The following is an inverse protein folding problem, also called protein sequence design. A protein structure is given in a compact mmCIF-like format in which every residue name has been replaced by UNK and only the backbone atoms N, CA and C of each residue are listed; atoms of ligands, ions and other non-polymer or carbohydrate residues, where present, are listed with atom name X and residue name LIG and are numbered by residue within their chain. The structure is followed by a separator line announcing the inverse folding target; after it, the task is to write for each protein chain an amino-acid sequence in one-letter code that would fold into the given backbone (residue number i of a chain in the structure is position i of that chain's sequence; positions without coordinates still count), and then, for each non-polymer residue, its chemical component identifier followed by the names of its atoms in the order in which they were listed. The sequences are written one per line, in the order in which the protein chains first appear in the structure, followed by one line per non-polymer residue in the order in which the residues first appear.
data_IF_952347164528
#
_entry.id   IF_952347164528
#
_cell.length_a   1.000
_cell.length_b   1.000
_cell.length_c   1.000
_cell.angle_alpha   90.00
_cell.angle_beta   90.00
_cell.angle_gamma   90.00
#
_symmetry.space_group_name_H-M   'P 1'
#
loop_
_entity.id
_entity.type
_entity.pdbx_description
1 polymer ?
#
# COMPACT_ATOMS: atom_id res chain seq x y z
N UNK A 1 12.56 -1.56 -8.27
CA UNK A 1 13.58 -0.85 -9.38
C UNK A 1 14.42 -1.84 -9.91
N UNK A 2 14.69 -1.91 -11.30
CA UNK A 2 15.49 -2.03 -11.90
C UNK A 2 16.96 -1.55 -11.65
N UNK A 3 18.31 -2.65 -12.85
CA UNK A 3 19.13 -2.11 -12.43
C UNK A 3 19.82 -0.89 -13.12
N UNK A 4 19.11 -0.80 -14.37
CA UNK A 4 19.12 0.40 -14.92
C UNK A 4 18.96 1.92 -14.50
N UNK A 5 17.68 1.88 -14.03
CA UNK A 5 16.98 2.93 -12.68
C UNK A 5 18.03 2.91 -11.48
N UNK A 6 18.78 2.43 -10.89
CA UNK A 6 19.32 2.11 -9.77
C UNK A 6 21.17 2.62 -10.38
N UNK A 7 21.52 2.39 -11.75
CA UNK A 7 22.46 2.78 -12.15
C UNK A 7 22.14 4.37 -12.37
N UNK A 8 21.36 4.83 -12.82
CA UNK A 8 20.92 6.19 -13.05
C UNK A 8 20.54 6.93 -11.84
N UNK A 9 20.31 6.51 -10.85
CA UNK A 9 20.01 7.31 -9.83
C UNK A 9 21.74 7.52 -8.89
N UNK A 10 22.55 6.65 -9.19
CA UNK A 10 23.88 6.57 -8.81
C UNK A 10 24.34 7.49 -9.51
N UNK A 11 24.57 7.45 -10.26
CA UNK A 11 25.15 9.10 -11.54
C UNK A 11 24.53 10.25 -10.91
N UNK A 12 23.26 10.14 -10.66
CA UNK A 12 22.49 11.64 -10.36
C UNK A 12 23.17 12.10 -8.61
N UNK A 13 23.26 10.96 -8.18
CA UNK A 13 23.94 11.30 -6.88
C UNK A 13 25.27 11.82 -6.65
N UNK A 14 25.89 11.28 -7.71
CA UNK A 14 27.12 12.00 -7.94
C UNK A 14 27.27 13.29 -8.53
N UNK A 15 26.45 13.20 -10.04
CA UNK A 15 26.54 14.74 -10.18
C UNK A 15 25.99 16.04 -8.98
N UNK A 16 24.90 15.36 -7.86
CA UNK A 16 24.67 16.19 -6.53
C UNK A 16 26.21 16.44 -6.10
N UNK A 17 27.16 15.63 -5.58
CA UNK A 17 28.22 15.75 -4.64
C UNK A 17 29.13 16.39 -5.86
N UNK A 18 29.21 16.85 -7.03
CA UNK A 18 30.41 17.13 -8.22
C UNK A 18 29.86 18.46 -8.05
N UNK A 19 28.47 18.91 -7.55
CA UNK A 19 28.19 20.56 -7.28
C UNK A 19 29.26 21.13 -6.15
N UNK A 20 30.04 20.09 -5.49
CA UNK A 20 30.59 20.83 -3.92
C UNK A 20 31.97 20.03 -4.22
N UNK A 21 32.72 21.22 -3.86
CA UNK A 21 34.03 20.91 -3.30
C UNK A 21 34.72 20.08 -2.32
N UNK A 22 35.56 19.54 -2.34
CA UNK A 22 36.04 18.53 -1.47
C UNK A 22 35.81 19.10 0.04
N UNK A 23 36.28 20.30 0.56
CA UNK A 23 35.90 21.16 1.63
C UNK A 23 34.83 21.03 2.09
N UNK A 24 33.75 21.36 1.08
CA UNK A 24 32.40 21.88 1.65
C UNK A 24 31.90 20.62 1.66
N UNK A 25 31.94 18.73 1.30
CA UNK A 25 30.99 17.92 0.91
C UNK A 25 32.28 17.23 2.80
N UNK A 26 33.31 17.26 2.98
CA UNK A 26 34.06 17.37 4.17
C UNK A 26 33.58 17.90 5.79
N UNK A 27 33.43 18.85 5.31
CA UNK A 27 32.32 20.22 6.35
C UNK A 27 31.21 20.00 6.93
N UNK A 28 29.78 19.36 5.29
CA UNK A 28 29.03 18.92 5.82
C UNK A 28 28.90 17.29 6.40
N UNK A 29 29.66 16.85 6.10
CA UNK A 29 29.91 15.30 6.69
C UNK A 29 30.30 15.52 8.44
N UNK A 30 31.25 16.69 8.84
CA UNK A 30 31.72 16.84 9.99
C UNK A 30 30.56 17.59 10.77
N UNK A 31 29.86 18.61 10.22
CA UNK A 31 28.86 18.83 10.72
C UNK A 31 27.63 17.35 11.44
N UNK A 32 26.96 16.63 10.49
CA UNK A 32 26.01 16.30 10.74
C UNK A 32 27.22 14.68 11.90
N UNK A 33 28.64 14.54 11.83
CA UNK A 33 29.03 13.47 12.63
C UNK A 33 29.25 14.47 13.97
N UNK A 34 29.00 15.33 14.56
CA UNK A 34 28.89 16.10 15.33
C UNK A 34 27.57 16.18 16.44
N UNK A 35 26.30 16.58 15.12
CA UNK A 35 25.16 16.51 15.90
C UNK A 35 24.26 15.58 15.47
N UNK A 36 24.67 14.25 14.90
CA UNK A 36 23.58 12.72 14.00
C UNK A 36 23.23 12.53 15.53
N UNK A 37 23.55 12.81 16.69
CA UNK A 37 22.77 12.00 18.20
C UNK A 37 21.63 13.33 18.54
N UNK A 38 22.28 14.69 18.56
CA UNK A 38 21.47 15.48 18.80
C UNK A 38 20.18 15.53 17.91
N UNK A 39 20.53 15.31 16.70
CA UNK A 39 19.62 15.01 15.48
C UNK A 39 18.47 13.90 15.74
N UNK A 40 18.79 13.03 16.08
CA UNK A 40 18.11 11.47 16.59
C UNK A 40 17.48 11.40 17.43
N UNK A 41 17.79 12.30 18.43
CA UNK A 41 17.15 12.37 19.68
C UNK A 41 15.57 13.52 19.50
N UNK A 42 16.42 15.02 18.60
CA UNK A 42 14.87 15.46 18.05
C UNK A 42 14.01 15.24 17.31
N UNK A 43 14.17 14.14 16.60
CA UNK A 43 13.60 13.34 15.74
C UNK A 43 12.60 12.11 16.44
N UNK A 44 13.26 11.38 17.35
CA UNK A 44 12.51 10.55 18.38
C UNK A 44 11.13 11.72 19.28
N UNK A 45 12.52 12.32 20.13
CA UNK A 45 10.90 13.47 20.69
C UNK A 45 9.57 14.20 19.91
N UNK A 46 9.98 14.12 18.72
CA UNK A 46 8.38 14.84 17.63
C UNK A 46 8.12 13.87 17.38
N UNK A 47 8.52 13.02 16.85
CA UNK A 47 7.60 11.58 16.29
C UNK A 47 6.84 11.12 17.55
N UNK A 48 7.06 10.95 18.71
CA UNK A 48 6.61 10.32 19.67
C UNK A 48 5.39 11.43 19.88
N UNK A 49 4.97 12.59 19.70
CA UNK A 49 4.21 13.70 20.43
C UNK A 49 2.96 13.50 19.52
N UNK A 50 2.74 12.62 18.53
CA UNK A 50 1.46 12.58 17.58
C UNK A 50 1.04 11.05 18.02
N UNK A 51 -0.01 10.70 18.31
CA UNK A 51 -0.65 9.49 18.48
C UNK A 51 -0.18 8.43 17.20
N UNK A 52 -0.69 9.08 16.26
CA UNK A 52 -0.34 7.86 14.43
C UNK A 52 1.03 7.75 14.30
N UNK A 53 1.99 8.12 14.70
CA UNK A 53 3.54 8.42 14.70
C UNK A 53 3.84 7.17 15.93
N UNK A 54 3.24 7.45 16.87
CA UNK A 54 3.50 6.63 18.56
C UNK A 54 3.61 5.23 18.24
N UNK A 55 2.42 5.24 17.64
CA UNK A 55 2.04 3.97 17.55
C UNK A 55 3.68 3.03 16.63
N UNK A 56 4.10 3.39 16.05
CA UNK A 56 5.09 2.84 15.15
C UNK A 56 6.40 2.33 16.43
N UNK A 57 6.25 3.51 17.31
CA UNK A 57 7.60 3.60 18.29
C UNK A 57 7.54 3.16 19.81
N UNK A 58 6.30 1.92 19.70
CA UNK A 58 5.85 2.09 20.81
C UNK A 58 6.40 1.05 21.91
N UNK A 59 7.51 0.32 21.40
CA UNK A 59 8.26 -0.83 22.03
C UNK A 59 9.99 -0.39 22.56
N UNK A 60 10.54 0.00 23.55
CA UNK A 60 11.75 0.62 24.19
C UNK A 60 12.88 -0.18 23.10
N UNK A 61 12.74 -1.21 23.00
CA UNK A 61 13.98 -1.99 22.53
C UNK A 61 14.06 -2.17 20.95
N UNK A 62 12.97 -1.81 20.40
CA UNK A 62 12.83 -1.36 18.89
C UNK A 62 13.28 -0.29 18.64
N UNK A 63 12.85 1.37 19.79
CA UNK A 63 13.58 2.20 19.72
C UNK A 63 14.73 2.43 20.08
N UNK A 64 15.48 1.97 21.23
CA UNK A 64 16.92 1.76 20.92
C UNK A 64 17.66 1.21 19.97
N UNK A 65 16.95 0.59 19.22
CA UNK A 65 17.42 -0.51 17.54
C UNK A 65 17.59 0.64 16.47
N UNK A 66 16.02 1.29 16.91
CA UNK A 66 15.65 2.55 15.41
C UNK A 66 16.35 3.71 15.95
N UNK A 67 17.24 4.08 16.94
CA UNK A 67 17.80 5.27 16.91
C UNK A 67 19.44 5.17 16.66
N UNK A 68 20.15 4.06 16.69
CA UNK A 68 21.29 3.27 16.08
C UNK A 68 21.22 3.12 14.75
N UNK A 69 19.97 2.99 14.04
CA UNK A 69 20.20 2.71 12.38
C UNK A 69 19.85 4.31 12.25
N UNK A 70 18.94 5.43 12.90
CA UNK A 70 18.59 6.31 12.01
C UNK A 70 20.04 7.26 12.23
N UNK A 71 20.90 6.84 13.08
CA UNK A 71 22.11 7.98 13.78
C UNK A 71 23.23 7.38 12.13
N UNK A 72 23.00 5.75 12.17
CA UNK A 72 24.44 5.08 11.17
C UNK A 72 23.75 5.71 9.71
N UNK A 73 21.93 5.46 9.72
CA UNK A 73 22.06 6.20 8.40
C UNK A 73 22.17 7.87 7.88
N UNK A 74 22.06 8.67 8.65
CA UNK A 74 22.60 10.21 8.35
C UNK A 74 23.79 9.85 8.17
N UNK A 75 24.84 9.47 9.24
CA UNK A 75 26.18 9.37 8.81
C UNK A 75 26.73 8.85 7.21
N UNK A 76 26.08 8.04 6.72
CA UNK A 76 26.28 6.66 5.94
C UNK A 76 26.11 8.23 4.17
N UNK A 77 24.69 8.36 4.54
CA UNK A 77 24.24 9.32 3.75
C UNK A 77 25.13 10.42 3.02
N UNK A 78 25.74 11.08 4.35
CA UNK A 78 26.56 12.31 3.87
C UNK A 78 27.90 12.28 3.97
N UNK A 79 28.33 10.53 4.37
CA UNK A 79 29.77 10.08 3.54
C UNK A 79 29.85 10.13 2.34
N UNK A 80 28.80 9.99 1.59
CA UNK A 80 29.06 9.51 -0.15
C UNK A 80 29.91 10.29 -1.04
N UNK A 81 29.41 11.32 -0.75
CA UNK A 81 30.29 12.74 -1.25
C UNK A 81 31.83 12.54 -1.09
N UNK A 82 32.18 11.88 0.34
CA UNK A 82 34.11 11.32 0.37
C UNK A 82 34.34 10.48 0.38
N UNK A 83 33.18 9.07 -0.32
CA UNK A 83 34.02 7.90 -0.20
C UNK A 83 33.10 7.44 -1.42
N UNK A 84 32.70 8.32 -2.03
CA UNK A 84 32.34 7.94 -3.46
C UNK A 84 31.37 6.55 -3.93
N UNK A 85 30.72 6.31 -2.72
CA UNK A 85 30.00 4.87 -3.12
C UNK A 85 28.39 5.34 -2.98
N UNK A 86 28.55 5.56 -4.54
CA UNK A 86 26.83 6.10 -4.84
C UNK A 86 26.29 5.23 -5.28
N UNK A 87 26.17 4.31 -5.65
CA UNK A 87 25.55 2.52 -5.89
C UNK A 87 24.81 2.22 -4.85
N UNK A 88 25.95 1.93 -3.46
CA UNK A 88 25.82 1.23 -2.40
C UNK A 88 25.12 2.55 -1.68
N UNK A 89 24.64 3.57 -1.76
CA UNK A 89 24.21 4.66 -1.09
C UNK A 89 22.45 4.56 -1.60
N UNK A 90 22.06 4.87 -3.45
CA UNK A 90 21.45 4.19 -3.71
C UNK A 90 20.38 2.93 -3.00
N UNK A 91 21.05 1.63 -3.51
CA UNK A 91 20.96 0.32 -2.75
C UNK A 91 20.24 0.51 -1.14
N UNK A 92 21.03 1.29 -0.54
CA UNK A 92 20.51 1.61 1.34
C UNK A 92 19.23 1.68 0.89
N UNK A 93 19.00 3.29 0.27
CA UNK A 93 17.93 4.37 0.39
C UNK A 93 16.82 3.54 -0.16
N UNK A 94 16.97 2.45 -1.43
CA UNK A 94 15.63 2.05 -1.78
C UNK A 94 15.29 0.62 -0.93
N UNK A 95 16.83 0.23 -0.25
CA UNK A 95 16.54 -1.01 1.06
C UNK A 95 15.00 -0.51 2.42
N UNK A 96 15.81 1.01 2.50
CA UNK A 96 15.06 1.35 3.29
C UNK A 96 13.51 1.74 3.07
N UNK A 97 12.83 1.98 1.77
CA UNK A 97 11.86 2.69 1.45
C UNK A 97 11.44 1.05 1.06
N UNK A 98 11.70 0.18 1.35
CA UNK A 98 11.49 -1.22 0.76
C UNK A 98 10.67 -1.81 2.32
N UNK A 99 11.50 -1.38 3.40
CA UNK A 99 11.01 -1.64 4.49
C UNK A 99 9.92 -0.71 5.23
N UNK A 100 10.28 0.60 5.18
CA UNK A 100 8.84 1.06 5.27
C UNK A 100 7.78 0.61 4.94
N UNK A 101 7.59 0.21 3.47
CA UNK A 101 6.38 -0.03 2.84
C UNK A 101 6.00 -1.55 3.24
N UNK A 102 6.74 -2.45 3.72
CA UNK A 102 6.76 -3.59 4.40
C UNK A 102 6.05 -3.44 5.61
N UNK A 103 6.58 -2.60 6.46
CA UNK A 103 6.73 -2.05 7.96
C UNK A 103 4.57 -1.53 8.00
N UNK A 104 4.28 -0.85 6.91
CA UNK A 104 2.97 -0.04 6.93
C UNK A 104 2.92 1.26 6.96
N UNK A 105 4.89 1.90 7.09
CA UNK A 105 4.69 3.55 7.76
C UNK A 105 4.47 3.96 6.57
N UNK A 106 3.40 5.13 6.31
CA UNK A 106 2.54 5.38 5.55
C UNK A 106 3.59 7.09 4.82
N UNK A 107 3.98 6.85 3.37
CA UNK A 107 4.39 8.39 3.31
C UNK A 107 4.91 9.05 3.45
N UNK A 108 3.55 9.75 4.16
CA UNK A 108 3.48 11.42 4.78
C UNK A 108 4.76 11.06 5.59
N UNK A 109 4.58 10.30 6.52
CA UNK A 109 5.29 9.89 8.18
C UNK A 109 6.71 10.20 7.81
N UNK A 110 6.95 9.30 6.98
CA UNK A 110 8.50 9.35 6.33
C UNK A 110 8.75 10.74 6.04
N UNK A 111 7.94 11.46 5.02
CA UNK A 111 9.04 13.04 4.56
C UNK A 111 8.26 14.14 5.80
N UNK A 112 7.39 14.00 6.73
CA UNK A 112 7.37 14.62 8.24
C UNK A 112 8.73 14.27 8.95
N UNK A 113 9.40 13.53 9.26
CA UNK A 113 10.48 12.60 9.71
C UNK A 113 11.68 13.39 9.11
N UNK A 114 12.16 13.27 7.81
CA UNK A 114 13.47 13.79 7.10
C UNK A 114 12.91 15.63 7.36
N UNK A 115 11.72 15.68 7.49
CA UNK A 115 11.38 17.32 7.78
C UNK A 115 12.30 18.12 8.82
N UNK A 116 11.66 17.40 10.14
CA UNK A 116 11.82 17.19 11.52
C UNK A 116 13.41 17.40 11.39
N UNK A 117 14.14 16.06 10.91
CA UNK A 117 15.67 16.17 10.86
C UNK A 117 16.09 17.58 9.95
N UNK A 118 15.47 17.89 8.90
CA UNK A 118 16.01 18.74 8.52
C UNK A 118 15.81 20.54 9.19
N UNK A 119 14.78 20.49 9.90
CA UNK A 119 14.48 21.65 10.81
C UNK A 119 15.58 22.10 11.36
N UNK A 120 16.10 20.25 12.66
CA UNK A 120 17.19 20.79 13.68
C UNK A 120 18.32 21.15 12.44
N UNK A 121 18.81 20.29 11.64
CA UNK A 121 19.76 20.79 10.66
C UNK A 121 20.07 21.90 11.18
N UNK A 122 19.11 23.55 10.14
CA UNK A 122 19.18 24.46 9.94
C UNK A 122 19.06 25.24 11.01
N UNK A 123 18.09 25.06 12.08
CA UNK A 123 18.62 25.61 13.27
C UNK A 123 20.45 25.51 14.07
N UNK A 124 20.70 24.49 14.16
CA UNK A 124 22.28 24.37 14.42
C UNK A 124 23.03 24.96 13.34
N UNK A 125 22.60 25.50 12.55
CA UNK A 125 23.75 25.82 11.46
C UNK A 125 23.52 27.44 12.08
N UNK A 126 22.29 27.75 12.27
CA UNK A 126 21.96 29.29 12.41
C UNK A 126 22.53 29.53 13.73
N UNK A 127 22.53 28.57 14.82
CA UNK A 127 23.49 29.10 16.54
C UNK A 127 24.48 29.49 15.99
N UNK A 128 25.49 28.96 14.70
CA UNK A 128 26.65 29.06 14.97
C UNK A 128 26.97 28.90 13.30
N UNK A 129 26.76 30.35 12.96
CA UNK A 129 26.89 30.45 10.96
C UNK A 129 28.29 31.20 10.93
N UNK A 130 28.61 30.00 9.91
CA UNK A 130 29.95 30.37 9.16
C UNK A 130 29.98 30.84 8.02
N UNK A 131 30.98 31.01 7.12
CA UNK A 131 31.01 31.21 6.08
C UNK A 131 30.63 30.71 4.97
N UNK A 132 30.65 29.14 5.26
CA UNK A 132 29.75 27.88 4.03
C UNK A 132 28.26 27.27 4.50
N UNK A 133 27.64 28.52 5.69
CA UNK A 133 26.43 27.90 6.35
C UNK A 133 25.54 27.70 4.66
N UNK A 134 25.31 28.14 3.99
CA UNK A 134 24.59 28.78 3.01
C UNK A 134 25.12 26.88 2.06
N UNK A 135 25.76 26.60 1.59
CA UNK A 135 26.67 26.19 0.86
C UNK A 135 26.53 24.70 1.66
N UNK A 136 26.06 24.13 2.82
CA UNK A 136 26.07 23.10 3.43
C UNK A 136 24.85 22.96 3.77
N UNK A 137 23.70 24.12 4.31
CA UNK A 137 22.28 23.87 3.84
C UNK A 137 22.08 23.44 2.28
N UNK A 138 22.44 23.64 1.16
CA UNK A 138 22.31 23.22 -0.07
C UNK A 138 22.30 22.30 -0.55
N UNK A 139 23.87 21.76 0.00
CA UNK A 139 24.27 20.20 0.57
C UNK A 139 23.19 19.50 0.85
N UNK A 140 23.10 20.11 2.22
CA UNK A 140 21.77 19.25 3.35
C UNK A 140 20.73 18.95 2.40
N UNK A 141 20.02 19.76 1.72
CA UNK A 141 18.58 19.79 1.57
C UNK A 141 18.60 18.72 -0.08
N UNK A 142 19.73 19.23 -0.80
CA UNK A 142 20.05 18.13 -2.09
C UNK A 142 19.96 16.80 -1.72
N UNK A 143 21.21 16.23 -0.62
CA UNK A 143 21.02 14.88 0.04
C UNK A 143 19.68 14.51 0.32
N UNK A 144 19.33 15.16 1.25
CA UNK A 144 17.99 14.70 2.22
C UNK A 144 17.00 14.47 1.56
N UNK A 145 16.67 15.11 0.54
CA UNK A 145 15.66 15.35 -0.64
C UNK A 145 15.96 14.23 -1.53
N UNK A 146 17.41 14.24 -2.35
CA UNK A 146 17.89 13.23 -3.18
C UNK A 146 17.20 11.76 -2.49
N UNK A 147 18.00 11.27 -1.05
CA UNK A 147 17.60 10.14 -0.42
C UNK A 147 16.62 9.63 0.09
N UNK A 148 15.32 10.85 0.23
CA UNK A 148 14.05 10.67 0.34
C UNK A 148 13.01 10.17 -1.07
N UNK A 149 13.80 10.54 -2.15
CA UNK A 149 13.38 10.79 -3.40
C UNK A 149 13.52 8.72 -3.41
N UNK A 150 14.63 8.30 -3.68
CA UNK A 150 14.86 7.33 -3.58
C UNK A 150 14.06 6.19 -2.78
N UNK A 151 13.93 6.68 -1.66
CA UNK A 151 13.04 5.58 -0.51
C UNK A 151 11.53 5.48 -1.56
N UNK A 152 10.94 6.86 -1.43
CA UNK A 152 9.83 6.79 -2.35
C UNK A 152 9.35 5.97 -3.33
N UNK A 153 10.07 6.14 -4.11
CA UNK A 153 10.46 5.47 -5.16
C UNK A 153 10.35 3.75 -4.99
N UNK A 154 11.04 3.50 -4.30
CA UNK A 154 11.34 2.18 -3.59
C UNK A 154 9.74 1.64 -2.95
N UNK A 155 9.81 2.45 -1.93
CA UNK A 155 8.23 2.32 -1.50
C UNK A 155 6.90 2.24 -2.53
N UNK A 156 6.65 2.78 -3.17
CA UNK A 156 5.42 3.12 -4.62
C UNK A 156 5.65 1.69 -5.03
N UNK A 157 7.06 1.48 -5.62
CA UNK A 157 7.17 -0.32 -6.33
C UNK A 157 6.38 -1.30 -5.95
N UNK A 158 7.29 -1.27 -3.95
CA UNK A 158 6.63 -2.38 -3.27
C UNK A 158 5.33 -2.55 -2.90
N UNK A 159 4.70 -0.98 -2.32
CA UNK A 159 3.01 -0.74 -2.06
C UNK A 159 2.09 -1.47 -3.39
N UNK A 160 2.74 -1.24 -4.87
CA UNK A 160 1.88 -1.24 -5.57
C UNK A 160 2.21 -2.88 -5.76
N UNK A 161 3.24 -3.65 -6.36
CA UNK A 161 3.22 -5.30 -5.96
C UNK A 161 2.57 -5.59 -5.24
N UNK A 162 2.37 -5.31 -3.84
CA UNK A 162 1.69 -5.51 -2.85
C UNK A 162 0.01 -5.99 -3.22
N UNK A 163 -0.47 -5.27 -3.81
CA UNK A 163 -1.67 -4.45 -3.88
C UNK A 163 -1.68 -5.33 -5.47
N UNK A 164 -1.11 -5.36 -6.36
CA UNK A 164 -1.51 -6.51 -7.36
C UNK A 164 -1.33 -8.21 -6.66
N UNK A 165 -0.64 -8.54 -5.80
CA UNK A 165 -0.42 -9.89 -5.21
C UNK A 165 -1.91 -9.72 -4.27
N UNK A 166 -2.35 -8.79 -3.82
CA UNK A 166 -3.71 -9.13 -2.87
C UNK A 166 -5.09 -8.88 -3.85
N UNK A 167 -4.51 -8.64 -4.86
CA UNK A 167 -5.87 -8.48 -5.76
C UNK A 167 -6.14 -10.06 -6.68
N UNK A 168 -4.77 -9.94 -7.02
CA UNK A 168 -4.54 -11.91 -7.93
C UNK A 168 -5.00 -12.63 -6.91
N UNK A 169 -4.48 -12.79 -5.49
CA UNK A 169 -5.22 -13.43 -4.34
C UNK A 169 -6.50 -13.45 -4.31
N UNK A 170 -7.14 -12.39 -4.31
CA UNK A 170 -9.20 -12.03 -4.11
C UNK A 170 -9.34 -12.89 -5.44
N UNK A 171 -9.02 -12.16 -6.44
CA UNK A 171 -9.54 -12.91 -7.75
C UNK A 171 -9.49 -14.52 -7.46
N UNK A 172 -8.49 -14.83 -7.48
CA UNK A 172 -8.24 -16.52 -7.46
C UNK A 172 -9.21 -16.98 -5.29
N UNK A 173 -9.20 -17.15 -4.84
CA UNK A 173 -9.80 -17.13 -3.59
C UNK A 173 -11.55 -17.14 -4.36
N UNK A 174 -12.14 -15.69 -5.07
CA UNK A 174 -13.55 -15.86 -5.51
C UNK A 174 -13.77 -16.75 -6.60
N UNK A 175 -12.68 -17.21 -7.75
CA UNK A 175 -12.84 -18.18 -8.65
C UNK A 175 -13.11 -19.45 -8.00
N UNK A 176 -12.32 -19.93 -7.03
CA UNK A 176 -12.09 -21.07 -5.86
C UNK A 176 -13.34 -21.69 -5.65
N UNK A 177 -13.56 -20.23 -4.61
CA UNK A 177 -15.02 -20.35 -3.85
C UNK A 177 -16.90 -20.68 -5.19
N UNK A 178 -16.52 -20.12 -5.87
CA UNK A 178 -17.16 -20.14 -7.30
C UNK A 178 -17.01 -21.47 -7.60
N UNK A 179 -15.87 -22.02 -7.86
CA UNK A 179 -15.73 -23.62 -8.32
C UNK A 179 -16.15 -24.20 -7.89
N UNK A 180 -15.94 -24.48 -6.21
CA UNK A 180 -16.57 -25.08 -5.40
C UNK A 180 -18.20 -25.45 -5.00
N UNK A 181 -18.88 -23.96 -5.13
CA UNK A 181 -20.03 -23.50 -5.09
C UNK A 181 -20.66 -23.91 -6.09
N UNK A 182 -20.26 -24.54 -7.75
CA UNK A 182 -20.85 -24.57 -9.18
C UNK A 182 -22.02 -25.82 -8.82
N UNK A 183 -21.84 -26.96 -8.46
CA UNK A 183 -22.35 -28.15 -8.22
C UNK A 183 -23.50 -28.01 -7.50
N UNK A 184 -22.85 -27.02 -5.84
CA UNK A 184 -23.87 -26.84 -5.06
C UNK A 184 -25.19 -25.67 -5.31
N UNK A 185 -24.69 -24.50 -6.38
CA UNK A 185 -25.64 -23.55 -7.01
C UNK A 185 -26.33 -24.27 -7.74
N UNK A 186 -26.12 -25.34 -8.97
CA UNK A 186 -27.09 -26.19 -9.95
C UNK A 186 -27.64 -27.20 -9.16
N UNK A 187 -27.42 -27.49 -8.00
CA UNK A 187 -28.14 -28.73 -7.23
C UNK A 187 -29.56 -27.44 -6.40
N UNK A 188 -28.93 -26.62 -6.05
CA UNK A 188 -30.01 -25.50 -5.82
C UNK A 188 -31.25 -25.03 -6.53
N UNK A 189 -31.01 -24.90 -7.69
CA UNK A 189 -31.37 -24.48 -9.32
C UNK A 189 -32.61 -25.72 -9.30
N UNK A 190 -31.77 -26.72 -9.66
CA UNK A 190 -32.99 -27.83 -9.71
C UNK A 190 -34.00 -28.08 -8.62
N UNK A 191 -33.37 -27.96 -7.62
CA UNK A 191 -34.56 -28.11 -6.96
C UNK A 191 -35.67 -26.93 -6.42
N UNK A 192 -35.05 -26.05 -6.99
CA UNK A 192 -36.14 -25.05 -6.77
C UNK A 192 -37.25 -25.59 -7.80
N UNK A 193 -36.62 -25.39 -9.32
CA UNK A 193 -37.19 -26.43 -10.25
C UNK A 193 -37.91 -27.37 -10.12
N UNK A 194 -37.87 -28.40 -9.77
CA UNK A 194 -38.54 -29.39 -9.09
C UNK A 194 -39.76 -29.33 -8.58
N UNK A 195 -39.73 -28.47 -6.95
CA UNK A 195 -39.88 -27.80 -6.06
C UNK A 195 -41.55 -27.21 -6.48
N UNK A 196 -41.20 -26.36 -7.85
CA UNK A 196 -42.39 -25.79 -8.74
C UNK A 196 -42.99 -26.54 -9.30
N UNK A 197 -42.91 -27.52 -10.47
CA UNK A 197 -42.63 -28.30 -11.14
C UNK A 197 -43.82 -29.22 -10.07
N UNK A 198 -43.74 -29.51 -9.03
CA UNK A 198 -44.17 -30.46 -8.20
C UNK A 198 -45.72 -29.99 -7.92
N UNK A 199 -45.31 -29.16 -7.46
CA UNK A 199 -46.50 -28.07 -7.07
C UNK A 199 -47.76 -27.63 -8.27
N UNK A 200 -47.09 -27.42 -9.72
CA UNK A 200 -47.68 -26.91 -10.63
C UNK A 200 -48.66 -28.39 -10.31
N UNK A 201 -47.99 -29.41 -10.99
CA UNK A 201 -48.89 -30.60 -11.13
C UNK A 201 -49.76 -31.51 -10.01
N UNK A 202 -49.84 -31.04 -8.57
CA UNK A 202 -50.62 -30.89 -7.49
C UNK A 202 -51.45 -30.71 -7.08
N UNK A 203 -52.42 -30.62 -8.09
CA UNK A 203 -54.20 -30.11 -8.39
C UNK A 203 -54.76 -29.67 -6.94
N UNK A 204 -54.18 -29.47 -5.70
CA UNK A 204 -54.61 -29.85 -4.07
C UNK A 204 -54.61 -28.73 -3.29
N UNK A 205 -53.36 -27.86 -3.73
CA UNK A 205 -53.18 -26.25 -2.69
C UNK A 205 -52.83 -25.31 -3.52
N UNK A 206 -52.99 -24.13 -3.14
CA UNK A 206 -52.89 -22.71 -3.61
C UNK A 206 -51.30 -22.73 -3.99
N UNK A 207 -51.12 -22.83 -5.11
CA UNK A 207 -49.48 -22.83 -5.57
C UNK A 207 -48.95 -21.34 -4.81
N UNK A 208 -48.19 -21.71 -3.47
CA UNK A 208 -47.29 -20.75 -3.41
C UNK A 208 -45.80 -21.45 -2.85
N UNK A 209 -44.65 -20.62 -3.95
CA UNK A 209 -43.85 -21.00 -4.45
C UNK A 209 -42.68 -19.89 -4.18
N UNK A 210 -41.82 -19.86 -3.55
CA UNK A 210 -40.59 -18.85 -3.42
C UNK A 210 -39.90 -17.97 -4.75
N UNK A 211 -40.26 -16.76 -5.60
CA UNK A 211 -39.70 -16.59 -5.99
C UNK A 211 -38.13 -17.09 -6.40
N UNK A 212 -37.64 -17.27 -7.65
CA UNK A 212 -36.02 -17.75 -7.83
C UNK A 212 -35.29 -16.53 -6.99
N UNK A 213 -35.42 -15.47 -7.27
CA UNK A 213 -34.53 -14.51 -6.63
C UNK A 213 -34.60 -14.02 -5.38
N UNK A 214 -35.11 -14.97 -4.76
CA UNK A 214 -35.45 -15.36 -3.12
C UNK A 214 -34.83 -16.80 -3.06
N UNK A 215 -34.86 -17.91 -3.96
CA UNK A 215 -33.98 -18.84 -3.52
C UNK A 215 -32.23 -18.71 -2.99
N UNK A 216 -31.75 -19.99 -2.61
CA UNK A 216 -30.35 -20.35 -2.14
C UNK A 216 -29.82 -19.34 -3.92
N UNK A 217 -29.94 -20.32 -4.35
CA UNK A 217 -29.50 -19.49 -5.92
C UNK A 217 -29.33 -18.50 -6.65
N UNK A 218 -31.12 -17.87 -6.25
CA UNK A 218 -30.78 -16.44 -6.43
C UNK A 218 -30.43 -15.48 -5.67
N UNK A 219 -30.20 -15.57 -4.09
CA UNK A 219 -29.49 -14.89 -3.47
C UNK A 219 -27.93 -15.14 -3.73
N UNK A 220 -27.58 -16.28 -4.20
CA UNK A 220 -26.08 -16.56 -4.37
C UNK A 220 -25.60 -15.69 -5.51
N UNK A 221 -26.25 -15.70 -6.76
CA UNK A 221 -26.25 -15.25 -8.22
C UNK A 221 -25.97 -13.84 -7.58
N UNK A 222 -27.37 -13.26 -6.97
CA UNK A 222 -27.24 -11.81 -7.37
C UNK A 222 -26.11 -10.84 -5.92
N UNK A 223 -25.86 -11.57 -4.99
CA UNK A 223 -24.80 -10.53 -4.24
C UNK A 223 -23.40 -11.27 -4.18
N UNK A 224 -22.83 -12.37 -4.57
CA UNK A 224 -22.06 -13.23 -4.57
C UNK A 224 -21.28 -13.33 -5.63
N UNK A 225 -22.15 -14.33 -7.12
CA UNK A 225 -21.52 -13.98 -8.69
C UNK A 225 -21.27 -13.05 -9.21
N UNK A 226 -22.40 -12.17 -9.08
CA UNK A 226 -22.48 -10.66 -9.71
C UNK A 226 -21.46 -9.67 -9.35
N UNK A 227 -20.72 -10.18 -7.71
CA UNK A 227 -19.51 -9.36 -7.54
C UNK A 227 -18.37 -9.72 -8.53
N UNK A 228 -18.20 -11.38 -8.13
CA UNK A 228 -16.80 -12.24 -8.44
C UNK A 228 -16.86 -12.07 -9.86
N UNK A 229 -17.46 -11.56 -10.67
CA UNK A 229 -17.62 -11.27 -12.09
C UNK A 229 -17.94 -9.98 -12.89
N UNK A 230 -17.67 -9.41 -11.79
CA UNK A 230 -18.05 -7.75 -12.16
C UNK A 230 -17.34 -7.23 -13.57
N UNK A 231 -18.76 -6.50 -14.43
CA UNK A 231 -17.87 -6.29 -16.21
C UNK A 231 -18.16 -7.35 -16.54
N UNK A 232 -18.99 -8.23 -16.08
CA UNK A 232 -18.89 -9.56 -17.69
C UNK A 232 -20.67 -9.08 -17.65
N UNK A 233 -21.03 -9.36 -19.33
CA UNK A 233 -21.92 -8.73 -19.74
C UNK A 233 -22.67 -9.64 -20.03
N UNK A 234 -22.91 -11.29 -19.59
CA UNK A 234 -23.17 -12.48 -18.92
C UNK A 234 -23.86 -12.40 -17.50
N UNK A 235 -23.23 -11.45 -16.82
CA UNK A 235 -24.01 -11.51 -14.99
C UNK A 235 -25.27 -10.61 -15.57
N UNK A 236 -25.31 -9.52 -16.30
CA UNK A 236 -26.63 -8.40 -16.05
C UNK A 236 -27.80 -9.46 -16.91
N UNK A 237 -27.41 -10.49 -18.23
CA UNK A 237 -28.31 -11.42 -18.80
C UNK A 237 -29.04 -12.29 -17.68
N UNK A 238 -28.16 -12.58 -16.98
CA UNK A 238 -28.36 -13.86 -15.73
C UNK A 238 -29.40 -13.31 -14.44
N UNK A 239 -29.01 -12.16 -14.46
CA UNK A 239 -29.62 -11.49 -13.65
C UNK A 239 -31.80 -11.11 -14.06
N UNK A 240 -31.36 -10.27 -15.02
CA UNK A 240 -32.51 -9.98 -15.94
C UNK A 240 -33.37 -11.58 -16.11
N UNK A 241 -32.55 -12.33 -16.75
CA UNK A 241 -33.49 -13.91 -17.00
C UNK A 241 -33.86 -14.05 -15.37
N UNK A 242 -33.39 -14.08 -13.86
CA UNK A 242 -34.13 -14.19 -13.03
C UNK A 242 -35.15 -13.43 -12.51
N UNK A 243 -35.18 -12.23 -12.74
CA UNK A 243 -36.58 -11.45 -12.56
C UNK A 243 -37.96 -12.36 -13.74
N UNK A 244 -37.10 -12.06 -15.05
CA UNK A 244 -38.46 -12.43 -15.66
C UNK A 244 -39.01 -14.08 -15.27
N UNK A 245 -38.29 -14.73 -14.80
CA UNK A 245 -38.97 -16.09 -14.15
C UNK A 245 -39.87 -15.93 -13.46
N UNK A 246 -39.16 -14.86 -12.57
CA UNK A 246 -40.42 -14.57 -11.38
C UNK A 246 -41.43 -13.66 -11.51
N UNK A 247 -41.54 -13.29 -12.68
CA UNK A 247 -42.58 -12.41 -13.38
C UNK A 247 -43.65 -13.96 -13.99
N UNK A 248 -42.98 -14.84 -14.60
CA UNK A 248 -43.93 -16.05 -14.86
C UNK A 248 -43.92 -16.87 -14.00
N UNK A 249 -43.48 -16.87 -12.71
CA UNK A 249 -43.62 -17.84 -11.49
C UNK A 249 -45.08 -17.04 -10.75
N UNK A 250 -45.00 -15.67 -10.98
CA UNK A 250 -46.21 -14.54 -10.22
C UNK A 250 -47.43 -14.81 -11.03
N UNK A 251 -47.52 -14.91 -12.31
CA UNK A 251 -48.35 -15.45 -13.52
C UNK A 251 -49.13 -16.54 -13.13
N UNK A 252 -48.55 -17.67 -12.97
CA UNK A 252 -48.73 -19.39 -13.14
C UNK A 252 -49.73 -18.93 -11.42
N UNK A 253 -48.87 -18.80 -10.18
CA UNK A 253 -49.64 -18.19 -8.86
C UNK A 253 -50.81 -17.63 -9.07
N UNK A 254 -51.18 -16.47 -10.17
CA UNK A 254 -52.36 -16.08 -10.02
C UNK A 254 -53.19 -16.20 -10.73
N UNK A 255 -53.13 -17.51 -11.93
CA UNK A 255 -53.57 -18.24 -12.73
C UNK A 255 -54.35 -19.63 -12.12
N UNK A 256 -53.98 -19.74 -10.65
CA UNK A 256 -54.39 -21.03 -10.03
C UNK A 256 -55.44 -20.46 -8.90
N UNK A 257 -55.78 -19.22 -8.42
CA UNK A 257 -56.79 -18.55 -7.96
C UNK A 257 -58.19 -18.41 -8.54
N UNK A 258 -57.88 -19.15 -9.86
CA UNK A 258 -60.13 -19.02 -10.64
C UNK A 258 -60.06 -20.32 -10.32
#
# INVERSE_FOLDING_TARGET
MDNECMARLAEQWKQICQNYSSDNLLHAFQFIQDHSLILVEEFYKNMLIEKESAEFFSDDLIQKRLRDTLNAWLLESFSVGINKRYADAVQKQALVGHVHARVGIPSWLIMRGVREIERKMFELLDENPDQGVLTTCSYIIQIMGFATEIMCRSYEAKTALNQEIKHSYRVFSAMQDVAVQKDKQRSSLLDWENELMFKVFSEHEKLNHPMLSKSEFGLWFVHKASYAFTGSDQVDLIIERIYQVDELNQDIMNCTDK
#
